data_IF_902967206674
#
_entry.id   IF_902967206674
#
_cell.length_a   1.000
_cell.length_b   1.000
_cell.length_c   1.000
_cell.angle_alpha   90.00
_cell.angle_beta   90.00
_cell.angle_gamma   90.00
#
_symmetry.space_group_name_H-M   'P 1'
#
loop_
_entity.id
_entity.type
_entity.pdbx_description
1 polymer ?
#
# COMPACT_ATOMS: atom_id res chain seq x y z
N UNK A 1 -1.96 0.18 4.52
CA UNK A 1 -0.54 0.50 5.09
C UNK A 1 -0.14 -0.62 5.75
N UNK A 2 0.08 0.05 7.44
CA UNK A 2 0.26 -0.88 8.87
C UNK A 2 0.31 -2.65 8.26
N UNK A 3 -0.90 -2.77 8.51
CA UNK A 3 -1.03 -4.24 8.32
C UNK A 3 -0.21 -4.96 7.19
N UNK A 4 -0.21 -4.23 6.33
CA UNK A 4 0.76 -4.92 4.65
C UNK A 4 2.04 -5.24 5.60
N UNK A 5 2.75 -3.66 6.00
CA UNK A 5 3.87 -3.88 6.08
C UNK A 5 4.41 -4.88 7.03
N UNK A 6 3.31 -5.09 7.76
CA UNK A 6 3.44 -6.25 9.47
C UNK A 6 3.44 -7.15 8.36
N UNK A 7 2.82 -7.84 7.66
CA UNK A 7 2.85 -9.02 6.76
C UNK A 7 4.12 -9.08 6.18
N UNK A 8 4.49 -8.25 5.46
CA UNK A 8 5.81 -8.59 5.11
C UNK A 8 6.72 -9.13 5.89
N UNK A 9 7.12 -8.15 6.59
CA UNK A 9 7.56 -8.60 7.48
C UNK A 9 7.69 -10.07 9.12
N UNK A 10 6.24 -10.39 8.54
CA UNK A 10 5.73 -11.75 9.11
C UNK A 10 5.45 -11.58 10.27
N UNK A 11 5.63 -9.93 10.92
CA UNK A 11 4.74 -10.41 12.16
C UNK A 11 2.93 -10.63 12.52
N UNK A 12 2.76 -10.66 11.46
CA UNK A 12 0.91 -11.10 10.69
C UNK A 12 0.91 -11.90 9.85
N UNK A 13 -0.10 -12.89 9.60
CA UNK A 13 0.16 -13.64 8.47
C UNK A 13 -0.91 -12.59 7.40
N UNK A 14 -0.77 -12.93 5.83
CA UNK A 14 -1.26 -11.98 4.73
C UNK A 14 -3.34 -12.36 5.06
N UNK A 15 -3.58 -13.09 5.65
CA UNK A 15 -4.95 -13.30 6.12
C UNK A 15 -5.42 -11.84 7.29
N UNK A 16 -4.51 -11.88 7.61
CA UNK A 16 -4.62 -10.11 8.32
C UNK A 16 -4.81 -8.44 7.61
N UNK A 17 -4.41 -9.11 6.58
CA UNK A 17 -4.51 -8.09 5.47
C UNK A 17 -5.63 -7.58 4.55
N UNK A 18 -6.40 -6.63 4.77
CA UNK A 18 -7.45 -6.66 3.90
C UNK A 18 -7.52 -6.72 1.98
N UNK A 19 -8.33 -7.65 1.87
CA UNK A 19 -8.59 -8.56 0.56
C UNK A 19 -8.26 -7.37 -0.71
N UNK A 20 -7.14 -7.08 -1.26
CA UNK A 20 -6.67 -5.69 -2.36
C UNK A 20 -6.49 -6.32 -3.19
N UNK A 21 -7.39 -7.37 -4.30
CA UNK A 21 -7.12 -7.75 -5.76
C UNK A 21 -6.74 -6.58 -6.94
N UNK A 22 -5.22 -7.15 -7.10
CA UNK A 22 -4.92 -5.62 -8.30
C UNK A 22 -6.01 -6.16 -9.59
N UNK A 23 -6.75 -6.78 -9.92
CA UNK A 23 -8.03 -7.02 -11.15
C UNK A 23 -8.68 -5.99 -10.82
N UNK A 24 -9.17 -5.25 -9.36
CA UNK A 24 -9.63 -3.97 -9.50
C UNK A 24 -9.03 -3.27 -10.51
N UNK A 25 -8.68 -2.94 -10.95
CA UNK A 25 -6.95 -1.87 -11.88
C UNK A 25 -7.81 -2.26 -13.50
N UNK A 26 -8.57 -3.25 -13.63
CA UNK A 26 -9.67 -3.63 -14.77
C UNK A 26 -11.23 -3.25 -14.76
N UNK A 27 -11.77 -3.48 -13.87
CA UNK A 27 -13.52 -2.82 -13.88
C UNK A 27 -13.31 -1.90 -14.87
N UNK A 28 -14.33 -1.48 -15.36
CA UNK A 28 -15.39 -0.88 -15.72
C UNK A 28 -15.57 0.42 -15.07
N UNK A 29 -15.71 1.78 -15.83
CA UNK A 29 -15.96 2.86 -14.88
C UNK A 29 -17.33 2.84 -14.31
N UNK A 30 -18.38 2.19 -15.17
CA UNK A 30 -19.45 2.16 -14.93
C UNK A 30 -20.06 1.10 -13.42
N UNK A 31 -18.70 0.47 -13.03
CA UNK A 31 -19.16 -0.53 -11.74
C UNK A 31 -18.72 0.24 -10.78
N UNK A 32 -19.51 -0.16 -9.73
CA UNK A 32 -19.84 0.70 -8.19
C UNK A 32 -18.44 1.23 -7.69
N UNK A 33 -17.35 -0.24 -7.65
CA UNK A 33 -16.19 -0.52 -7.03
C UNK A 33 -14.84 0.55 -7.74
N UNK A 34 -15.31 1.23 -8.93
CA UNK A 34 -14.27 1.33 -10.02
C UNK A 34 -13.29 2.42 -9.14
N UNK A 35 -12.16 2.56 -9.44
CA UNK A 35 -11.37 3.50 -8.92
C UNK A 35 -11.55 5.21 -9.13
N UNK A 36 -11.74 5.08 -10.37
CA UNK A 36 -11.87 6.59 -10.38
C UNK A 36 -13.42 7.04 -9.31
N UNK A 37 -13.88 6.23 -8.58
CA UNK A 37 -14.96 7.08 -7.66
C UNK A 37 -14.29 7.41 -6.71
N UNK A 38 -12.89 6.62 -6.02
CA UNK A 38 -12.17 6.86 -4.89
C UNK A 38 -11.03 8.37 -5.39
N UNK A 39 -11.05 9.03 -3.84
CA UNK A 39 -10.50 10.32 -3.82
C UNK A 39 -9.01 9.99 -4.17
N UNK A 40 -7.86 10.87 -4.79
CA UNK A 40 -6.74 10.97 -6.07
C UNK A 40 -5.96 10.28 -4.87
N UNK A 41 -5.72 10.97 -3.71
CA UNK A 41 -4.98 10.77 -2.41
C UNK A 41 -4.52 9.03 -2.07
N UNK A 42 -6.29 8.23 -1.86
CA UNK A 42 -6.66 7.07 -1.55
C UNK A 42 -5.86 6.22 -2.64
N UNK A 43 -6.18 6.71 -4.06
CA UNK A 43 -5.86 5.85 -5.22
C UNK A 43 -4.00 6.06 -4.95
N UNK A 44 -3.14 6.94 -4.86
CA UNK A 44 -1.91 7.11 -4.46
C UNK A 44 -1.56 6.04 -3.59
N UNK A 45 -2.23 5.33 -2.35
CA UNK A 45 -1.73 4.57 -1.33
C UNK A 45 -2.14 3.09 -1.84
N UNK A 46 -3.70 3.12 -2.50
CA UNK A 46 -4.54 1.69 -2.83
C UNK A 46 -3.57 1.23 -3.92
N UNK A 47 -3.36 1.88 -4.88
CA UNK A 47 -2.58 1.30 -6.43
C UNK A 47 -1.51 0.61 -5.76
N UNK A 48 -0.28 0.87 -5.25
CA UNK A 48 0.59 0.31 -5.09
C UNK A 48 0.47 -0.73 -4.42
N UNK A 49 -0.21 -1.07 -2.83
CA UNK A 49 -0.54 -1.77 -2.14
C UNK A 49 -1.27 -3.24 -2.74
N UNK A 50 -2.21 -2.74 -4.18
CA UNK A 50 -2.58 -3.93 -5.10
C UNK A 50 -1.73 -4.73 -5.27
N UNK A 51 -0.67 -4.67 -5.73
CA UNK A 51 0.63 -5.48 -6.47
C UNK A 51 1.46 -5.99 -5.23
N UNK A 52 1.58 -5.29 -4.43
CA UNK A 52 2.27 -5.84 -3.13
C UNK A 52 1.21 -6.88 -2.36
N UNK A 53 0.26 -6.79 -2.54
CA UNK A 53 -0.74 -7.64 -2.12
C UNK A 53 -0.65 -9.28 -3.04
N UNK A 54 -0.84 -8.48 -4.48
CA UNK A 54 -0.96 -9.86 -4.71
C UNK A 54 0.39 -10.69 -5.31
N UNK A 55 1.87 -9.98 -5.18
CA UNK A 55 2.75 -10.55 -4.59
C UNK A 55 3.28 -11.24 -3.82
N UNK A 56 2.72 -10.49 -2.15
CA UNK A 56 3.34 -10.95 -1.05
C UNK A 56 4.01 -11.11 -0.59
N UNK A 57 5.22 -10.07 -1.11
CA UNK A 57 6.78 -10.12 -0.19
C UNK A 57 7.00 -10.48 1.17
N UNK A 58 8.10 -11.24 1.18
CA UNK A 58 8.83 -11.42 2.81
C UNK A 58 9.85 -10.33 2.44
N UNK A 59 9.73 -9.24 3.23
CA UNK A 59 11.14 -8.08 3.80
C UNK A 59 12.01 -9.14 4.71
N UNK A 60 13.06 -8.75 4.47
CA UNK A 60 14.19 -9.63 5.40
C UNK A 60 14.57 -8.37 6.84
N UNK A 61 14.33 -9.38 7.69
CA UNK A 61 14.47 -8.89 8.71
C UNK A 61 15.84 -9.04 9.85
N UNK A 62 17.33 -8.64 9.32
CA UNK A 62 18.09 -9.04 9.90
C UNK A 62 18.50 -8.93 11.68
N UNK A 63 17.27 -8.19 11.55
CA UNK A 63 17.45 -7.97 13.80
C UNK A 63 16.99 -8.61 14.45
N UNK A 64 15.64 -9.53 13.39
CA UNK A 64 14.75 -10.30 14.48
C UNK A 64 14.04 -9.55 14.83
N UNK A 65 14.08 -8.43 14.94
CA UNK A 65 13.03 -7.58 15.38
C UNK A 65 11.42 -7.83 15.22
N UNK A 66 10.95 -8.37 16.43
CA UNK A 66 9.52 -8.87 16.33
C UNK A 66 8.53 -7.83 17.16
N UNK A 67 7.38 -7.86 17.02
CA UNK A 67 6.21 -6.88 18.15
C UNK A 67 5.23 -8.35 18.91
N UNK A 68 6.06 -9.75 18.59
CA UNK A 68 5.26 -10.62 19.55
C UNK A 68 4.63 -10.12 20.64
N UNK A 69 5.20 -9.60 21.79
CA UNK A 69 4.90 -9.04 23.11
C UNK A 69 3.78 -7.76 23.10
N UNK A 70 3.03 -7.49 21.78
CA UNK A 70 2.18 -7.26 21.85
C UNK A 70 0.94 -7.46 21.53
N UNK A 71 0.63 -8.91 21.40
CA UNK A 71 -0.19 -9.56 20.88
C UNK A 71 -0.92 -10.68 22.09
N UNK A 72 -2.02 -10.63 22.11
CA UNK A 72 -2.90 -11.29 23.64
C UNK A 72 -2.50 -12.77 23.08
N UNK A 73 -2.40 -12.84 21.85
CA UNK A 73 -2.43 -14.19 21.39
C UNK A 73 -1.02 -14.41 20.18
N UNK A 74 -0.62 -15.66 20.30
CA UNK A 74 0.18 -16.00 18.55
C UNK A 74 -0.36 -15.18 17.50
N UNK A 75 0.23 -14.58 16.57
CA UNK A 75 -0.53 -14.02 14.84
C UNK A 75 -1.37 -14.79 14.03
N UNK A 76 -0.83 -16.56 14.02
CA UNK A 76 -1.15 -17.43 13.31
C UNK A 76 -2.30 -17.72 14.03
N UNK A 77 -2.69 -17.85 15.24
CA UNK A 77 -4.21 -17.77 16.18
C UNK A 77 -4.95 -17.22 15.78
N UNK A 78 -4.77 -15.83 15.86
CA UNK A 78 -5.55 -14.88 15.94
C UNK A 78 -6.16 -15.21 14.54
N UNK A 79 -8.08 -14.97 14.75
CA UNK A 79 -9.01 -15.75 13.54
C UNK A 79 -9.29 -14.18 13.12
N UNK A 80 -10.01 -12.96 14.21
CA UNK A 80 -10.73 -12.31 14.26
C UNK A 80 -10.50 -10.50 13.94
N UNK A 81 -8.83 -10.99 12.80
CA UNK A 81 -8.50 -9.20 12.50
C UNK A 81 -9.45 -8.03 11.86
N UNK A 82 -10.70 -8.54 11.82
CA UNK A 82 -11.62 -7.53 11.27
C UNK A 82 -12.66 -7.29 12.28
N UNK A 83 -12.85 -6.30 13.32
CA UNK A 83 -13.97 -6.28 14.47
C UNK A 83 -15.07 -6.01 13.45
N UNK A 84 -16.01 -6.63 14.09
CA UNK A 84 -17.49 -6.18 13.17
C UNK A 84 -18.29 -5.46 14.10
N UNK A 85 -18.52 -4.37 13.54
CA UNK A 85 -18.97 -3.19 14.02
C UNK A 85 -20.33 -2.39 13.67
N UNK A 86 -20.82 -2.98 12.88
CA UNK A 86 -22.60 -2.83 12.00
C UNK A 86 -23.19 -4.00 11.09
N UNK A 87 -24.01 -4.46 10.66
CA UNK A 87 -24.25 -4.90 10.11
C UNK A 87 -24.22 -4.86 8.59
N UNK A 88 -23.67 -3.31 7.96
CA UNK A 88 -22.83 -3.35 6.26
C UNK A 88 -21.88 -3.77 6.63
N UNK A 89 -20.78 -3.40 7.66
CA UNK A 89 -19.85 -3.78 8.04
C UNK A 89 -19.74 -5.56 7.85
N UNK A 90 -20.42 -6.22 8.66
CA UNK A 90 -20.39 -7.34 8.54
C UNK A 90 -20.73 -8.50 7.22
N UNK A 91 -21.32 -7.34 6.25
CA UNK A 91 -22.11 -7.92 4.34
C UNK A 91 -20.60 -7.54 3.80
N UNK A 92 -19.69 -6.80 4.00
CA UNK A 92 -18.59 -6.69 2.98
C UNK A 92 -17.34 -7.77 3.87
N UNK A 93 -17.16 -7.70 5.14
CA UNK A 93 -16.75 -8.57 5.42
C UNK A 93 -16.78 -9.95 4.89
N UNK A 94 -18.16 -9.94 4.94
CA UNK A 94 -19.08 -11.45 4.11
C UNK A 94 -18.31 -11.57 2.29
N UNK A 95 -18.60 -10.64 1.77
CA UNK A 95 -18.04 -10.47 0.48
C UNK A 95 -16.51 -10.55 0.31
N UNK A 96 -15.92 -9.98 1.32
CA UNK A 96 -14.17 -10.04 1.75
C UNK A 96 -13.76 -11.53 1.31
N UNK A 97 -14.49 -12.16 2.41
CA UNK A 97 -14.20 -13.47 3.04
C UNK A 97 -14.32 -14.52 1.66
N UNK A 98 -15.61 -13.95 0.94
CA UNK A 98 -16.05 -14.94 -0.51
C UNK A 98 -15.27 -14.88 -1.37
N UNK A 99 -15.19 -13.40 -1.57
CA UNK A 99 -13.92 -13.38 -2.89
C UNK A 99 -12.41 -13.94 -2.51
N UNK A 100 -12.05 -13.62 -1.49
CA UNK A 100 -10.59 -14.36 -1.12
C UNK A 100 -10.38 -15.82 -1.75
N UNK A 101 -11.92 -16.63 -0.96
CA UNK A 101 -11.71 -17.79 -1.19
C UNK A 101 -12.27 -18.33 -2.58
N UNK A 102 -13.37 -17.72 -3.06
CA UNK A 102 -13.47 -18.10 -4.24
C UNK A 102 -12.94 -17.74 -5.84
N UNK A 103 -13.15 -15.81 -5.43
CA UNK A 103 -12.06 -15.41 -6.92
C UNK A 103 -10.67 -15.91 -6.74
N UNK A 104 -9.68 -14.70 -5.79
CA UNK A 104 -8.88 -15.40 -5.53
C UNK A 104 -8.00 -16.15 -6.69
N UNK A 105 -8.13 -17.57 -6.30
CA UNK A 105 -7.59 -18.75 -6.83
C UNK A 105 -7.84 -18.71 -8.12
N UNK A 106 -9.25 -18.31 -8.83
CA UNK A 106 -9.76 -18.23 -10.05
C UNK A 106 -9.13 -17.48 -11.14
N UNK A 107 -8.87 -16.52 -10.49
CA UNK A 107 -8.29 -15.74 -11.57
C UNK A 107 -7.03 -16.15 -11.89
N UNK A 108 -7.22 -16.71 -13.43
CA UNK A 108 -5.77 -16.77 -14.29
C UNK A 108 -5.34 -15.69 -14.43
N UNK A 109 -3.70 -16.45 -13.90
CA UNK A 109 -2.68 -15.21 -14.21
C UNK A 109 -1.73 -14.46 -15.20
N UNK A 110 -2.39 -14.81 -16.39
CA UNK A 110 -2.55 -13.47 -17.64
C UNK A 110 -3.48 -12.36 -17.40
N UNK A 111 -4.73 -12.84 -16.42
CA UNK A 111 -5.37 -11.82 -16.33
C UNK A 111 -5.01 -10.93 -14.82
N UNK A 112 -4.41 -11.52 -13.65
CA UNK A 112 -3.32 -10.67 -12.66
C UNK A 112 -2.32 -10.48 -13.20
N UNK A 113 -1.58 -10.49 -14.39
CA UNK A 113 -0.51 -10.16 -14.65
C UNK A 113 -0.76 -9.00 -15.43
N UNK A 114 -2.01 -8.53 -16.32
CA UNK A 114 -2.25 -7.43 -16.94
C UNK A 114 -2.99 -6.49 -15.86
N UNK A 115 -3.48 -6.91 -14.93
CA UNK A 115 -4.27 -6.13 -13.67
C UNK A 115 -2.60 -5.32 -13.21
N UNK A 116 -1.68 -6.34 -12.55
CA UNK A 116 -0.51 -5.72 -12.29
C UNK A 116 -0.03 -4.85 -13.19
N UNK A 117 0.19 -4.97 -14.47
CA UNK A 117 0.63 -3.99 -15.40
C UNK A 117 0.27 -2.42 -15.39
N UNK A 118 -1.05 -2.86 -15.39
CA UNK A 118 -2.27 -1.61 -15.63
C UNK A 118 -2.00 -0.70 -13.91
N UNK A 119 -2.10 -1.32 -12.78
CA UNK A 119 -1.33 -0.79 -12.04
C UNK A 119 0.27 -0.08 -11.41
N UNK A 120 1.14 -1.03 -12.35
CA UNK A 120 2.13 -0.24 -12.63
C UNK A 120 2.74 0.85 -13.64
N UNK A 121 1.56 0.85 -14.33
CA UNK A 121 1.36 1.82 -15.62
C UNK A 121 1.08 3.17 -14.89
N UNK A 122 -0.24 2.74 -13.93
CA UNK A 122 -0.74 4.23 -13.31
C UNK A 122 0.46 5.41 -12.43
N UNK A 123 0.98 4.20 -11.63
CA UNK A 123 1.68 4.55 -10.52
C UNK A 123 3.01 5.30 -11.37
N UNK A 124 3.42 4.25 -11.82
CA UNK A 124 4.65 5.26 -13.03
C UNK A 124 4.35 6.63 -13.38
N UNK A 125 3.04 6.95 -14.02
CA UNK A 125 2.70 7.96 -14.72
C UNK A 125 2.28 9.15 -13.57
N UNK A 126 2.38 8.77 -11.96
CA UNK A 126 2.17 9.59 -11.19
C UNK A 126 3.07 9.61 -10.27
N UNK A 127 3.96 9.28 -10.13
CA UNK A 127 5.87 9.59 -9.31
C UNK A 127 5.80 10.96 -9.18
N UNK A 128 6.05 11.80 -10.05
CA UNK A 128 5.53 12.77 -9.81
C UNK A 128 7.24 13.56 -9.38
N UNK A 129 8.32 12.98 -9.74
CA UNK A 129 9.78 13.49 -9.67
C UNK A 129 10.31 13.11 -8.38
N UNK A 130 11.00 14.07 -7.93
CA UNK A 130 11.33 13.63 -6.22
C UNK A 130 10.29 14.44 -4.96
N UNK A 131 9.11 15.00 -5.46
CA UNK A 131 8.03 14.84 -4.83
C UNK A 131 7.30 13.17 -4.07
N UNK A 132 7.80 12.93 -5.22
CA UNK A 132 6.80 11.38 -4.69
C UNK A 132 5.53 10.94 -5.29
N UNK A 133 5.13 9.80 -4.98
CA UNK A 133 3.63 9.38 -5.11
C UNK A 133 2.41 9.81 -4.26
N UNK A 134 1.82 11.17 -4.72
CA UNK A 134 1.19 11.35 -4.09
C UNK A 134 1.36 12.16 -2.86
N UNK A 135 3.03 12.83 -2.55
CA UNK A 135 3.36 13.21 -1.47
C UNK A 135 3.11 13.03 -0.43
N UNK A 136 2.60 11.62 0.19
CA UNK A 136 2.93 11.02 0.73
C UNK A 136 3.40 9.92 1.51
N UNK A 137 4.36 9.65 2.79
CA UNK A 137 4.48 9.01 3.08
C UNK A 137 4.46 7.73 2.77
N UNK A 138 3.27 6.76 3.17
CA UNK A 138 2.77 5.65 2.81
C UNK A 138 2.69 5.39 1.59
N UNK A 139 2.44 6.46 0.10
CA UNK A 139 2.22 6.12 -1.22
C UNK A 139 3.92 5.80 -1.56
N UNK A 140 4.69 6.78 -1.09
CA UNK A 140 6.16 6.50 -1.55
C UNK A 140 7.10 5.55 -1.61
N UNK A 141 6.52 5.15 -0.17
CA UNK A 141 7.34 3.91 0.64
C UNK A 141 6.94 2.33 -0.18
N UNK A 142 5.52 2.61 -0.81
CA UNK A 142 4.95 1.43 -1.05
C UNK A 142 5.30 1.46 -2.58
N UNK A 143 5.26 2.60 -3.57
CA UNK A 143 5.35 2.72 -4.61
C UNK A 143 7.40 2.40 -4.75
N UNK A 144 8.20 2.56 -4.17
CA UNK A 144 9.76 2.09 -4.51
C UNK A 144 9.57 0.48 -3.75
N UNK A 145 8.93 -0.17 -2.96
CA UNK A 145 8.60 -1.28 -2.63
C UNK A 145 8.13 -1.93 -4.18
N UNK A 146 7.17 -1.31 -4.60
CA UNK A 146 6.60 -1.92 -5.87
C UNK A 146 7.82 -1.70 -6.94
N UNK A 147 8.56 -0.89 -7.24
CA UNK A 147 9.85 -0.68 -7.92
C UNK A 147 10.77 -1.78 -7.86
N UNK A 148 11.29 -2.16 -6.70
CA UNK A 148 11.53 -3.59 -6.26
C UNK A 148 11.41 -4.46 -6.43
N UNK A 149 10.30 -4.83 -6.26
CA UNK A 149 9.22 -5.96 -6.77
C UNK A 149 9.08 -6.42 -7.92
N UNK A 150 9.15 -5.23 -9.31
CA UNK A 150 9.06 -5.52 -10.21
C UNK A 150 10.86 -5.30 -10.74
N UNK A 151 11.62 -5.79 -9.98
CA UNK A 151 12.63 -6.02 -10.66
C UNK A 151 13.44 -5.12 -11.10
N UNK A 152 12.75 -3.41 -11.11
CA UNK A 152 13.87 -1.98 -11.39
C UNK A 152 15.32 -2.22 -10.79
N UNK A 153 15.74 -1.87 -11.44
CA UNK A 153 17.63 -1.70 -10.65
C UNK A 153 17.28 -0.38 -9.77
N UNK A 154 18.49 -0.69 -8.97
CA UNK A 154 18.70 0.08 -7.98
C UNK A 154 19.18 1.54 -8.49
N UNK A 155 19.78 1.43 -9.48
CA UNK A 155 20.10 2.92 -10.86
C UNK A 155 18.92 3.40 -11.55
N UNK A 156 17.66 2.32 -12.18
CA UNK A 156 16.99 2.85 -12.06
C UNK A 156 16.35 3.95 -12.07
N UNK A 157 16.19 5.27 -13.29
CA UNK A 157 15.47 6.74 -12.92
C UNK A 157 14.80 6.78 -11.78
N UNK A 158 13.86 5.95 -12.09
CA UNK A 158 12.10 5.82 -11.28
C UNK A 158 12.16 5.55 -9.97
N UNK A 159 13.06 4.39 -9.42
CA UNK A 159 13.63 3.90 -8.77
C UNK A 159 14.83 4.85 -7.99
N UNK A 160 15.56 5.34 -8.45
CA UNK A 160 16.32 5.80 -7.72
C UNK A 160 15.38 7.68 -7.16
N UNK A 161 14.71 8.46 -7.96
CA UNK A 161 14.07 9.11 -7.77
C UNK A 161 13.00 8.97 -6.47
N UNK A 162 12.79 7.72 -6.58
CA UNK A 162 11.53 7.34 -5.74
C UNK A 162 12.40 7.31 -4.24
N UNK A 163 13.57 6.90 -4.26
CA UNK A 163 14.44 6.88 -2.78
C UNK A 163 14.46 8.41 -2.65
N UNK A 164 15.17 8.83 -3.40
CA UNK A 164 15.53 10.59 -3.48
C UNK A 164 14.17 10.90 -2.43
N UNK A 165 12.61 11.10 -3.03
CA UNK A 165 11.70 11.70 -2.45
C UNK A 165 10.96 11.10 -0.99
N UNK A 166 11.89 9.73 -0.91
CA UNK A 166 11.48 9.20 0.44
C UNK A 166 12.52 9.90 1.58
N UNK A 167 13.54 9.69 1.24
CA UNK A 167 14.93 10.29 1.51
C UNK A 167 14.81 12.03 2.18
N UNK A 168 14.04 12.96 0.86
CA UNK A 168 13.66 13.88 1.36
C UNK A 168 12.42 14.51 2.68
N UNK A 169 12.26 13.06 2.79
CA UNK A 169 11.02 13.03 4.53
C UNK A 169 12.04 13.28 5.71
N UNK A 170 12.93 13.15 5.57
CA UNK A 170 13.88 12.47 7.14
C UNK A 170 14.74 14.20 6.72
N UNK A 171 14.48 14.63 7.75
CA UNK A 171 15.13 16.23 8.47
C UNK A 171 16.23 15.62 9.38
N UNK A 172 17.21 15.66 9.06
CA UNK A 172 18.00 15.59 10.13
C UNK A 172 18.76 16.82 10.65
N UNK A 173 18.88 16.83 11.65
CA UNK A 173 19.53 18.17 13.15
C UNK A 173 21.16 17.69 13.42
N UNK A 174 21.44 18.24 14.49
CA UNK A 174 22.60 17.60 14.84
C UNK A 174 22.22 17.32 15.93
N UNK A 175 21.36 17.28 16.51
CA UNK A 175 21.35 15.76 17.85
C UNK A 175 20.05 14.96 17.24
N UNK A 176 19.04 16.02 16.36
CA UNK A 176 17.75 14.88 16.41
C UNK A 176 17.40 14.88 15.04
N UNK A 177 16.63 13.54 14.44
CA UNK A 177 16.04 13.20 13.24
C UNK A 177 14.93 13.24 12.98
N UNK A 178 13.72 13.34 12.54
CA UNK A 178 12.15 12.98 12.45
C UNK A 178 12.29 12.91 10.92
N UNK A 179 10.99 12.48 10.44
CA UNK A 179 10.45 11.71 9.51
C UNK A 179 9.16 12.84 9.47
N UNK A 180 9.14 13.43 8.26
CA UNK A 180 7.91 14.14 7.78
C UNK A 180 6.80 13.04 7.02
N UNK A 181 5.45 13.28 7.42
CA UNK A 181 4.61 12.47 7.42
C UNK A 181 4.00 12.61 5.62
N UNK A 182 3.89 13.77 4.80
CA UNK A 182 3.49 14.07 3.93
C UNK A 182 4.39 15.51 3.48
N UNK A 183 3.87 16.23 2.23
CA UNK A 183 4.67 17.38 1.81
C UNK A 183 3.46 18.03 1.03
N UNK A 184 3.19 19.48 1.43
CA UNK A 184 1.51 19.76 1.51
C UNK A 184 1.76 21.03 0.99
N UNK A 185 2.63 21.88 0.25
CA UNK A 185 2.91 23.16 0.55
C UNK A 185 1.53 24.10 0.26
N UNK A 186 0.70 23.62 -1.14
CA UNK A 186 -0.35 24.24 -1.38
C UNK A 186 -1.70 24.60 -0.14
N UNK A 187 -1.90 23.04 0.79
CA UNK A 187 -2.72 22.86 1.57
C UNK A 187 -2.22 23.77 3.29
N UNK A 188 -0.95 23.61 3.37
CA UNK A 188 -0.16 24.44 4.40
C UNK A 188 -0.13 26.37 4.27
N UNK A 189 -0.40 26.76 3.13
CA UNK A 189 -0.12 27.63 2.77
C UNK A 189 -1.84 28.29 2.66
N UNK A 190 -2.43 27.42 1.98
CA UNK A 190 -4.34 27.92 2.21
C UNK A 190 -4.62 28.05 3.88
N UNK A 191 -4.06 27.40 4.37
CA UNK A 191 -4.45 26.97 5.88
C UNK A 191 -3.48 27.95 6.67
N UNK A 192 -2.55 28.41 6.65
CA UNK A 192 -1.86 29.43 7.04
C UNK A 192 -2.53 31.06 6.56
N UNK A 193 -3.03 31.10 5.68
CA UNK A 193 -3.53 32.17 4.86
C UNK A 193 -5.09 32.64 5.50
N UNK A 194 -5.76 31.32 5.70
CA UNK A 194 -6.90 31.47 6.81
C UNK A 194 -6.82 31.80 8.15
N UNK A 195 -5.70 31.21 8.83
CA UNK A 195 -5.26 31.90 10.07
C UNK A 195 -4.95 33.20 10.45
#
# INVERSE_FOLDING_TARGET
FTRSTLAMFQQVPWRAVPYMPPEIMLLPKWFPFHLSKVAYWSRTVMVPLFIIYALKPKAVNPQGVGISELFLKPAEQERDYFPVRSTLNRLFLLLERTSRLLLDPLVPSRIRRLAINRAEKWMTERLNGEDGLGAIFPAMVNAYVVLHLLDYAPDHPLRSTAKKAIEKLVVEQDDEAYCQPCVSPIWDTGLACLA
#
